data_IF_043401680966
#
_entry.id   IF_043401680966
#
_cell.length_a   1.000
_cell.length_b   1.000
_cell.length_c   1.000
_cell.angle_alpha   90.00
_cell.angle_beta   90.00
_cell.angle_gamma   90.00
#
_symmetry.space_group_name_H-M   'P 1'
#
loop_
_entity.id
_entity.type
_entity.pdbx_description
1 polymer ?
#
# COMPACT_ATOMS: atom_id res chain seq x y z
N UNK A 1 1.35 -16.03 5.17
CA UNK A 1 1.36 -15.70 4.32
C UNK A 1 1.57 -16.91 3.17
N UNK A 2 1.96 -18.05 3.18
CA UNK A 2 2.33 -19.29 2.68
C UNK A 2 0.71 -19.58 2.56
N UNK A 3 -0.52 -20.06 3.48
CA UNK A 3 -1.79 -20.64 3.82
C UNK A 3 -2.67 -19.60 2.60
N UNK A 4 -2.67 -17.98 2.45
CA UNK A 4 -2.85 -17.32 1.69
C UNK A 4 -2.48 -17.62 0.20
N UNK A 5 -1.57 -17.61 -0.34
CA UNK A 5 -0.75 -18.65 -1.43
C UNK A 5 -1.75 -19.16 -2.18
N UNK A 6 -1.49 -20.73 -0.86
CA UNK A 6 -2.29 -21.57 -1.30
C UNK A 6 -3.49 -21.92 -1.44
N UNK A 7 -4.26 -21.06 -0.87
CA UNK A 7 -5.93 -20.17 -0.87
C UNK A 7 -5.90 -20.23 -2.25
N UNK A 8 -4.93 -18.93 -2.98
CA UNK A 8 -5.22 -18.37 -4.13
C UNK A 8 -4.72 -19.38 -5.19
N UNK A 9 -3.79 -20.39 -5.26
CA UNK A 9 -3.69 -20.96 -6.44
C UNK A 9 -5.01 -22.33 -6.49
N UNK A 10 -4.94 -22.11 -5.42
CA UNK A 10 -5.74 -23.51 -5.33
C UNK A 10 -7.57 -23.37 -5.24
N UNK A 11 -7.89 -22.03 -5.73
CA UNK A 11 -9.24 -21.08 -6.53
C UNK A 11 -10.25 -21.40 -4.94
N UNK A 12 -9.78 -21.06 -3.61
CA UNK A 12 -10.80 -21.32 -2.40
C UNK A 12 -11.83 -20.57 -2.75
N UNK A 13 -13.18 -21.17 -2.00
CA UNK A 13 -14.25 -20.52 -1.79
C UNK A 13 -13.93 -19.49 -0.88
N UNK A 14 -15.02 -18.53 -0.95
CA UNK A 14 -15.15 -16.89 -0.12
C UNK A 14 -14.98 -17.40 1.28
N UNK A 15 -15.73 -18.46 1.76
CA UNK A 15 -15.75 -19.17 3.53
C UNK A 15 -14.08 -19.20 3.56
N UNK A 16 -13.22 -20.24 2.75
CA UNK A 16 -12.17 -20.44 3.21
C UNK A 16 -11.03 -19.41 3.16
N UNK A 17 -11.34 -18.60 2.63
CA UNK A 17 -10.64 -17.06 2.60
C UNK A 17 -11.21 -16.25 3.68
N UNK A 18 -12.26 -16.33 4.41
CA UNK A 18 -12.64 -15.81 5.75
C UNK A 18 -12.23 -16.03 6.93
N UNK A 19 -12.05 -17.41 6.84
CA UNK A 19 -11.14 -18.24 7.51
C UNK A 19 -9.33 -17.93 7.58
N UNK A 20 -8.82 -17.71 6.72
CA UNK A 20 -7.46 -17.30 6.71
C UNK A 20 -7.22 -16.10 7.65
N UNK A 21 -6.06 -16.58 8.58
CA UNK A 21 -5.43 -16.17 9.01
C UNK A 21 -4.38 -14.49 8.67
N UNK A 22 -4.96 -13.58 8.82
CA UNK A 22 -3.91 -12.53 7.91
C UNK A 22 -3.00 -12.05 8.99
N UNK A 23 -1.83 -11.93 8.36
CA UNK A 23 -0.61 -11.13 9.33
C UNK A 23 -0.76 -10.11 9.70
N UNK A 24 -0.36 -10.24 10.82
CA UNK A 24 -0.42 -8.38 11.43
C UNK A 24 0.74 -6.87 11.00
N UNK A 25 1.87 -7.91 10.25
CA UNK A 25 2.61 -7.33 9.48
C UNK A 25 3.18 -7.82 8.13
N UNK A 26 3.63 -7.17 7.13
CA UNK A 26 4.57 -7.93 5.63
C UNK A 26 5.59 -7.06 5.45
N UNK A 27 6.35 -7.39 4.02
CA UNK A 27 6.95 -6.77 4.02
C UNK A 27 6.66 -5.98 2.62
N UNK A 28 7.27 -4.28 2.68
CA UNK A 28 6.75 -3.42 1.61
C UNK A 28 8.12 -2.66 0.66
N UNK A 29 7.70 -2.60 -0.32
CA UNK A 29 8.90 -1.36 -0.78
C UNK A 29 8.42 0.14 -0.36
N UNK A 30 8.95 0.97 0.45
CA UNK A 30 8.90 2.02 1.00
C UNK A 30 9.50 3.29 0.69
N UNK A 31 8.84 4.40 0.94
CA UNK A 31 9.63 5.75 1.20
C UNK A 31 9.82 6.18 2.71
N UNK A 32 10.77 7.08 2.81
CA UNK A 32 10.51 7.24 4.24
C UNK A 32 10.20 9.07 4.60
N UNK A 33 9.44 9.52 5.38
CA UNK A 33 9.12 10.73 5.57
C UNK A 33 10.58 11.73 6.09
N UNK A 34 11.41 11.54 6.38
CA UNK A 34 12.71 11.57 7.29
C UNK A 34 13.76 12.06 6.38
N UNK A 35 13.50 11.39 5.16
CA UNK A 35 14.59 11.45 3.93
C UNK A 35 13.80 12.42 2.46
N UNK A 36 12.55 12.80 2.66
CA UNK A 36 11.84 13.69 1.78
C UNK A 36 12.65 14.91 1.29
N UNK A 37 13.32 15.37 1.95
CA UNK A 37 14.74 16.36 1.45
C UNK A 37 16.35 16.24 0.79
N UNK A 38 16.08 14.86 0.97
CA UNK A 38 17.87 13.85 0.51
C UNK A 38 18.22 14.23 -0.28
N UNK A 39 16.81 14.76 -1.74
CA UNK A 39 17.34 15.42 -3.27
C UNK A 39 16.95 16.76 -3.35
N UNK A 40 17.23 17.37 -2.26
CA UNK A 40 16.99 19.23 -2.08
C UNK A 40 18.15 19.39 -3.19
N UNK A 41 17.85 20.52 -4.39
CA UNK A 41 19.02 21.55 -4.94
C UNK A 41 19.26 20.15 -5.95
N UNK A 42 18.90 18.58 -6.27
CA UNK A 42 19.49 17.83 -7.25
C UNK A 42 18.56 18.11 -8.48
N UNK A 43 18.88 17.60 -9.72
CA UNK A 43 17.65 17.93 -10.91
C UNK A 43 17.29 16.58 -11.02
N UNK A 44 15.88 16.89 -11.59
CA UNK A 44 14.91 15.76 -11.44
C UNK A 44 15.50 14.45 -11.90
N UNK A 45 16.33 14.45 -13.12
CA UNK A 45 17.04 13.49 -14.00
C UNK A 45 18.31 12.84 -13.44
N UNK A 46 18.78 13.52 -12.70
CA UNK A 46 20.18 12.69 -11.81
C UNK A 46 19.30 12.62 -10.18
N UNK A 47 18.42 12.34 -10.27
CA UNK A 47 17.69 11.44 -8.63
C UNK A 47 17.58 10.19 -8.61
N UNK A 48 18.10 9.88 -8.28
CA UNK A 48 18.24 8.36 -8.60
C UNK A 48 17.22 7.19 -6.84
N UNK A 49 16.32 6.64 -7.89
CA UNK A 49 15.12 6.59 -6.64
C UNK A 49 15.63 5.31 -5.78
N UNK A 50 16.32 4.21 -6.26
CA UNK A 50 16.79 3.45 -5.46
C UNK A 50 17.50 3.76 -4.27
N UNK A 51 18.10 5.21 -3.65
CA UNK A 51 18.46 5.93 -3.16
C UNK A 51 17.30 5.98 -1.60
N UNK A 52 16.14 5.81 -1.81
CA UNK A 52 14.94 6.59 -1.44
C UNK A 52 13.85 5.46 -1.17
N UNK A 53 14.29 4.41 -1.68
CA UNK A 53 13.13 3.35 -1.44
C UNK A 53 13.75 2.02 -0.95
N UNK A 54 13.48 1.41 -0.06
CA UNK A 54 13.76 0.46 1.14
C UNK A 54 12.64 -0.53 1.01
N UNK A 55 13.33 -1.55 1.42
CA UNK A 55 12.24 -2.77 1.83
C UNK A 55 12.38 -2.94 3.57
N UNK A 56 11.42 -2.30 3.95
CA UNK A 56 10.75 -3.17 5.64
C UNK A 56 9.47 -3.64 5.98
N UNK A 57 9.39 -3.86 7.02
CA UNK A 57 7.93 -4.44 7.57
C UNK A 57 7.47 -3.83 7.67
N UNK A 58 6.31 -3.64 7.45
CA UNK A 58 4.82 -2.56 8.00
C UNK A 58 3.70 -3.20 8.70
N UNK A 59 3.09 -2.77 9.01
CA UNK A 59 1.97 -3.27 10.00
C UNK A 59 0.73 -3.37 9.22
N UNK A 60 0.14 -4.17 8.50
CA UNK A 60 -1.27 -4.53 7.65
C UNK A 60 -2.43 -4.06 8.42
N UNK A 61 -2.96 -3.02 7.16
CA UNK A 61 -3.83 -1.60 7.83
C UNK A 61 -5.13 -2.26 8.05
N UNK A 62 -5.40 -2.10 9.12
CA UNK A 62 -7.26 -1.64 9.55
C UNK A 62 -7.78 -1.39 8.45
N UNK A 63 -8.66 -2.02 7.61
CA UNK A 63 -9.90 -1.40 6.76
C UNK A 63 -11.03 -0.82 7.52
N UNK A 64 -11.81 0.12 6.82
CA UNK A 64 -12.45 1.22 7.17
C UNK A 64 -14.13 0.30 6.63
N UNK A 65 -14.99 0.72 7.23
CA UNK A 65 -16.33 -0.37 6.68
C UNK A 65 -16.64 0.05 4.90
N UNK A 66 -16.50 0.87 4.31
CA UNK A 66 -16.08 0.92 2.74
C UNK A 66 -15.08 0.75 2.48
N UNK A 67 -13.79 -0.11 2.88
CA UNK A 67 -12.73 -0.38 2.18
C UNK A 67 -12.52 -2.08 2.03
N UNK A 68 -11.75 -2.70 1.20
CA UNK A 68 -11.00 -4.03 0.97
C UNK A 68 -10.20 -4.16 1.20
N UNK A 69 -9.51 -5.00 2.30
CA UNK A 69 -7.83 -5.87 1.97
C UNK A 69 -7.64 -6.40 1.17
N UNK A 70 -6.82 -6.43 0.34
CA UNK A 70 -6.39 -7.40 -1.09
C UNK A 70 -5.04 -8.21 -0.42
N UNK A 71 -4.29 -9.24 -1.29
CA UNK A 71 -3.17 -9.66 -1.40
C UNK A 71 -2.61 -9.00 -2.52
N UNK A 72 -2.10 -8.42 -2.51
CA UNK A 72 -1.44 -7.88 -4.10
C UNK A 72 -0.52 -9.09 -4.81
N UNK A 73 -1.35 -9.43 -5.79
CA UNK A 73 -0.32 -10.44 -6.69
C UNK A 73 0.25 -9.60 -7.64
N UNK A 74 0.47 -8.52 -7.99
CA UNK A 74 1.22 -8.11 -9.10
C UNK A 74 0.91 -6.42 -8.65
N UNK A 75 2.01 -5.12 -8.96
CA UNK A 75 1.84 -3.79 -9.08
C UNK A 75 2.86 -3.14 -10.21
N UNK A 76 2.33 -2.22 -11.18
CA UNK A 76 3.11 -2.02 -12.09
C UNK A 76 4.01 -0.78 -11.82
N UNK A 77 5.45 -0.75 -12.09
CA UNK A 77 6.40 0.79 -12.36
C UNK A 77 5.50 1.86 -13.14
N UNK A 78 4.99 2.74 -12.43
CA UNK A 78 4.40 3.81 -13.09
C UNK A 78 4.87 5.17 -13.01
N UNK A 79 4.55 6.15 -13.74
CA UNK A 79 5.08 7.70 -13.25
C UNK A 79 4.79 7.86 -11.61
N UNK A 80 3.90 7.50 -11.02
CA UNK A 80 3.53 7.76 -9.58
C UNK A 80 4.52 7.26 -8.66
N UNK A 81 4.77 5.87 -9.08
CA UNK A 81 5.72 5.09 -8.71
C UNK A 81 7.34 6.09 -7.88
N UNK A 82 7.60 6.11 -9.34
CA UNK A 82 9.33 6.60 -9.91
C UNK A 82 8.84 8.32 -8.86
N UNK A 83 7.69 8.89 -8.93
CA UNK A 83 7.51 10.26 -8.42
C UNK A 83 7.98 10.35 -6.87
N UNK A 84 6.58 9.10 -6.34
CA UNK A 84 7.15 8.84 -4.78
C UNK A 84 8.27 8.85 -4.14
N UNK A 85 9.40 8.05 -5.16
CA UNK A 85 10.50 7.73 -4.28
C UNK A 85 11.20 8.98 -4.85
N UNK A 86 11.60 10.06 -6.06
CA UNK A 86 12.11 11.31 -6.19
C UNK A 86 11.74 12.22 -4.78
N UNK A 87 9.95 12.09 -4.74
CA UNK A 87 9.57 13.02 -3.67
C UNK A 87 8.88 14.02 -4.82
N UNK A 88 8.89 13.60 -5.84
CA UNK A 88 7.92 14.87 -7.50
C UNK A 88 6.74 14.50 -7.39
N UNK A 89 5.76 15.90 -8.12
CA UNK A 89 6.28 16.85 -7.91
C UNK A 89 6.29 17.95 -6.84
N UNK A 90 5.18 17.12 -5.52
CA UNK A 90 5.41 17.18 -4.50
C UNK A 90 5.81 16.02 -3.58
N UNK A 91 5.93 15.97 -2.44
CA UNK A 91 6.23 15.04 -1.82
C UNK A 91 5.06 14.19 -1.05
N UNK A 92 4.59 13.19 -1.51
CA UNK A 92 3.53 12.21 -0.97
C UNK A 92 3.34 12.65 0.35
N UNK A 93 4.58 12.66 1.37
CA UNK A 93 4.81 13.01 3.14
C UNK A 93 3.55 14.90 2.92
N UNK A 94 4.02 15.51 2.35
CA UNK A 94 3.51 17.03 2.29
C UNK A 94 1.58 16.91 2.07
N UNK A 95 1.69 16.15 0.95
CA UNK A 95 0.13 15.61 0.51
C UNK A 95 -0.50 15.11 1.84
N UNK A 96 -0.20 13.71 1.98
CA UNK A 96 -0.34 13.22 3.02
C UNK A 96 -0.79 13.75 4.43
N UNK A 97 0.19 14.89 5.19
CA UNK A 97 0.49 15.44 6.02
C UNK A 97 -0.85 16.42 6.05
N UNK A 98 -1.10 17.11 5.11
CA UNK A 98 -2.22 18.34 4.48
C UNK A 98 -3.53 17.93 4.38
N UNK A 99 -3.81 16.76 4.05
CA UNK A 99 -5.12 15.56 4.34
C UNK A 99 -5.33 15.28 5.67
N UNK A 100 -4.03 15.18 6.22
CA UNK A 100 -4.27 14.55 7.57
C UNK A 100 -5.01 15.78 8.58
N UNK A 101 -4.87 16.97 8.31
CA UNK A 101 -5.38 17.95 9.06
C UNK A 101 -6.92 18.51 8.81
N UNK A 102 -7.52 17.56 7.78
CA UNK A 102 -8.59 18.27 6.86
C UNK A 102 -9.53 16.75 7.67
N UNK A 103 -8.93 15.94 7.63
CA UNK A 103 -9.89 14.36 7.61
C UNK A 103 -9.19 13.69 8.72
N UNK A 104 -9.96 13.39 9.65
CA UNK A 104 -9.72 11.94 10.69
C UNK A 104 -9.36 10.83 9.90
N UNK A 105 -9.74 10.31 9.03
CA UNK A 105 -9.94 9.52 8.03
C UNK A 105 -8.45 9.34 7.27
N UNK A 106 -8.11 10.73 7.28
CA UNK A 106 -6.70 10.33 6.46
C UNK A 106 -5.67 10.42 7.60
N UNK A 107 -5.51 11.01 8.90
CA UNK A 107 -4.55 10.83 9.68
C UNK A 107 -4.37 9.57 9.47
N UNK A 108 -4.60 8.32 9.87
CA UNK A 108 -3.89 7.14 9.81
C UNK A 108 -2.82 6.97 8.50
N UNK A 109 -2.80 7.62 7.40
CA UNK A 109 -2.12 7.35 5.93
C UNK A 109 -0.72 8.53 6.20
N UNK A 110 -1.37 9.49 7.51
CA UNK A 110 0.49 9.91 8.30
C UNK A 110 1.44 9.30 8.63
N UNK A 111 1.97 8.40 8.23
CA UNK A 111 2.90 7.82 8.32
C UNK A 111 4.26 8.20 8.56
N UNK A 112 5.05 7.51 9.40
CA UNK A 112 6.74 7.95 8.90
C UNK A 112 7.46 7.20 7.56
N UNK A 113 6.99 6.50 6.98
CA UNK A 113 7.02 5.38 5.38
C UNK A 113 5.43 5.77 4.68
N UNK A 114 5.69 5.43 3.57
CA UNK A 114 4.44 5.48 2.49
C UNK A 114 5.03 4.04 1.45
N UNK A 115 3.80 3.04 1.74
CA UNK A 115 4.28 2.23 0.80
C UNK A 115 3.94 2.18 -0.96
N UNK A 116 4.90 2.11 -1.79
CA UNK A 116 4.62 2.50 -2.98
C UNK A 116 4.14 1.87 -3.80
N UNK A 117 3.77 2.41 -5.37
CA UNK A 117 2.63 1.74 -6.04
C UNK A 117 1.00 2.49 -5.82
N UNK A 118 0.69 2.58 -6.80
CA UNK A 118 -0.70 3.45 -7.44
C UNK A 118 -1.82 2.02 -8.06
N UNK A 119 -0.77 1.44 -8.06
CA UNK A 119 -2.40 0.26 -8.69
C UNK A 119 -2.07 -0.96 -8.04
N UNK A 120 -2.59 -2.25 -8.45
CA UNK A 120 -2.97 -3.21 -8.05
C UNK A 120 -3.86 -4.26 -8.97
N UNK A 121 -3.25 -5.71 -8.92
CA UNK A 121 -3.98 -6.88 -9.19
C UNK A 121 -3.96 -7.53 -8.23
N UNK A 122 -5.00 -8.46 -7.62
CA UNK A 122 -4.55 -9.33 -6.76
C UNK A 122 -6.22 -9.77 -5.93
N UNK A 123 -6.05 -10.45 -4.97
CA UNK A 123 -7.29 -10.92 -4.35
C UNK A 123 -7.88 -10.66 -2.96
N UNK A 124 -8.60 -10.23 -3.09
CA UNK A 124 -9.84 -9.74 -1.39
C UNK A 124 -9.43 -10.72 -0.44
N UNK A 125 -9.35 -10.14 0.32
CA UNK A 125 -8.89 -11.05 1.72
C UNK A 125 -9.71 -10.72 3.15
N UNK A 126 -10.58 -9.60 2.62
CA UNK A 126 -11.39 -8.92 3.75
C UNK A 126 -12.39 -8.27 3.00
N UNK A 127 -13.37 -7.76 3.70
CA UNK A 127 -14.03 -6.35 2.92
C UNK A 127 -14.72 -5.91 4.01
N UNK A 128 -14.56 -4.54 4.49
CA UNK A 128 -15.31 -3.71 5.29
C UNK A 128 -16.82 -4.20 5.08
N UNK A 129 -17.50 -3.70 6.21
CA UNK A 129 -18.99 -3.96 6.78
C UNK A 129 -20.44 -3.36 5.83
N UNK A 130 -19.68 -2.10 5.02
CA UNK A 130 -20.28 -1.04 4.40
C UNK A 130 -20.27 -2.05 2.41
N UNK A 131 -19.24 -2.43 2.47
CA UNK A 131 -18.85 -2.81 0.79
C UNK A 131 -19.80 -4.08 0.44
N UNK A 132 -20.28 -3.66 -0.75
CA UNK A 132 -21.37 -4.54 -0.97
C UNK A 132 -21.27 -5.57 -2.81
N UNK A 133 -19.95 -4.82 -3.01
CA UNK A 133 -19.88 -5.33 -4.91
C UNK A 133 -18.81 -6.45 -4.30
N UNK A 134 -17.84 -6.67 -3.18
CA UNK A 134 -16.85 -7.36 -3.39
C UNK A 134 -16.86 -8.24 -2.15
N UNK A 135 -16.44 -9.99 -2.04
CA UNK A 135 -16.21 -10.44 -1.32
C UNK A 135 -15.26 -11.53 -1.20
N UNK A 136 -14.56 -11.65 0.12
CA UNK A 136 -13.25 -12.62 0.33
C UNK A 136 -13.07 -13.47 -1.08
N UNK A 137 -11.75 -14.02 -1.89
CA UNK A 137 -11.60 -14.32 -2.76
C UNK A 137 -11.75 -14.06 -4.20
N UNK A 138 -12.32 -12.86 -4.53
CA UNK A 138 -12.65 -11.95 -5.47
C UNK A 138 -11.44 -11.56 -6.18
N UNK A 139 -11.05 -11.79 -7.31
CA UNK A 139 -10.11 -11.41 -8.27
C UNK A 139 -10.05 -9.78 -8.70
N UNK A 140 -9.67 -8.79 -8.87
CA UNK A 140 -9.22 -7.62 -8.81
C UNK A 140 -8.59 -7.29 -9.85
#
# INVERSE_FOLDING_TARGET
MKSILEAIENNADSKAFEALHIPESYRAAVVRKDEQEMFAGVASADKDPRKSTHIQEVATPEIAPDEALIAVMASSINFNTVWSSIFEPISTFSALTRLARESEWAKRHDLPYHVMGSDASGVVLRVGSAVRNWKPGDRI
#
